data_IF_598833960245
#
_entry.id   IF_598833960245
#
_cell.length_a   1.000
_cell.length_b   1.000
_cell.length_c   1.000
_cell.angle_alpha   90.00
_cell.angle_beta   90.00
_cell.angle_gamma   90.00
#
_symmetry.space_group_name_H-M   'P 1'
#
loop_
_entity.id
_entity.type
_entity.pdbx_description
1 polymer ?
#
# COMPACT_ATOMS: atom_id res chain seq x y z
N UNK A 1 -18.11 16.07 0.29
CA UNK A 1 -19.45 15.76 -0.81
C UNK A 1 -19.28 16.04 -2.17
N UNK A 2 -18.66 16.76 -2.60
CA UNK A 2 -18.04 17.32 -3.95
C UNK A 2 -16.71 16.54 -4.48
N UNK A 3 -15.45 16.49 -3.18
CA UNK A 3 -14.34 16.34 -3.28
C UNK A 3 -14.50 14.68 -3.78
N UNK A 4 -15.44 14.06 -2.61
CA UNK A 4 -15.47 12.29 -2.80
C UNK A 4 -16.20 11.92 -4.06
N UNK A 5 -17.36 12.94 -4.72
CA UNK A 5 -17.82 12.38 -6.25
C UNK A 5 -16.34 12.82 -7.44
N UNK A 6 -15.62 13.78 -7.32
CA UNK A 6 -14.28 13.92 -7.58
C UNK A 6 -13.55 12.84 -7.89
N UNK A 7 -13.06 12.25 -6.56
CA UNK A 7 -11.94 10.97 -6.62
C UNK A 7 -13.13 9.67 -6.99
N UNK A 8 -14.32 9.49 -7.14
CA UNK A 8 -14.79 8.19 -8.09
C UNK A 8 -14.65 8.71 -9.43
N UNK A 9 -15.03 9.88 -9.69
CA UNK A 9 -15.02 10.80 -11.68
C UNK A 9 -13.65 10.58 -12.03
N UNK A 10 -12.75 10.41 -11.02
CA UNK A 10 -10.91 10.08 -11.62
C UNK A 10 -10.99 8.43 -11.34
N UNK A 11 -11.83 7.75 -10.84
CA UNK A 11 -11.34 5.92 -11.03
C UNK A 11 -11.54 5.53 -9.81
N UNK A 12 -11.68 6.00 -8.50
CA UNK A 12 -11.18 5.29 -7.27
C UNK A 12 -12.88 4.83 -7.18
N UNK A 13 -12.08 3.58 -6.74
CA UNK A 13 -13.21 2.42 -6.55
C UNK A 13 -14.01 2.80 -5.11
N UNK A 14 -13.26 3.32 -4.55
CA UNK A 14 -13.97 3.98 -3.22
C UNK A 14 -13.32 4.90 -2.45
N UNK A 15 -13.69 6.04 -2.08
CA UNK A 15 -13.25 7.33 -1.18
C UNK A 15 -14.06 7.31 -0.11
N UNK A 16 -13.44 8.50 0.85
CA UNK A 16 -14.06 8.55 2.40
C UNK A 16 -13.10 9.48 3.07
N UNK A 17 -13.67 9.99 4.12
CA UNK A 17 -12.93 11.31 4.90
C UNK A 17 -12.71 10.88 6.56
N UNK A 18 -11.81 11.17 6.96
CA UNK A 18 -10.99 10.50 8.58
C UNK A 18 -11.05 12.12 8.78
N UNK A 19 -10.98 12.55 10.53
CA UNK A 19 -10.81 13.16 11.07
C UNK A 19 -8.82 13.37 11.37
N UNK A 20 -8.40 14.45 11.19
CA UNK A 20 -7.10 14.21 11.58
C UNK A 20 -6.95 13.91 13.40
N UNK A 21 -7.58 14.30 14.20
CA UNK A 21 -7.63 13.83 15.74
C UNK A 21 -7.82 12.43 16.01
N UNK A 22 -8.64 11.51 14.79
CA UNK A 22 -9.07 9.98 14.95
C UNK A 22 -7.48 9.64 14.63
N UNK A 23 -6.68 9.91 13.83
CA UNK A 23 -4.99 9.91 13.48
C UNK A 23 -4.45 10.04 14.61
N UNK A 24 -4.23 11.01 15.12
CA UNK A 24 -3.19 11.08 15.63
C UNK A 24 -3.82 10.43 17.49
N UNK A 25 -4.53 10.18 17.93
CA UNK A 25 -5.15 9.27 19.01
C UNK A 25 -4.86 7.97 18.63
N UNK A 26 -4.23 7.58 17.49
CA UNK A 26 -3.54 6.43 16.75
C UNK A 26 -2.59 6.48 16.55
N UNK A 27 -1.95 7.62 16.90
CA UNK A 27 -0.24 6.70 16.38
C UNK A 27 0.02 6.82 14.51
N UNK A 28 -1.12 7.52 13.57
CA UNK A 28 -1.10 6.83 12.48
C UNK A 28 -0.39 8.11 11.41
N UNK A 29 -0.06 9.10 11.89
CA UNK A 29 0.05 10.12 11.59
C UNK A 29 1.22 11.09 12.09
N UNK A 30 2.20 11.41 10.61
CA UNK A 30 3.26 12.48 11.25
C UNK A 30 2.38 13.64 10.70
N UNK A 31 2.04 14.62 11.47
CA UNK A 31 1.34 15.90 11.39
C UNK A 31 2.87 17.08 10.52
N UNK A 32 4.22 16.85 10.48
CA UNK A 32 5.35 17.73 10.05
C UNK A 32 4.88 17.87 8.68
N UNK A 33 4.25 17.10 7.92
CA UNK A 33 3.64 16.94 6.70
C UNK A 33 2.90 18.47 6.47
N UNK A 34 1.86 18.59 6.99
CA UNK A 34 0.88 19.37 7.13
C UNK A 34 0.44 19.94 8.68
N UNK A 35 0.83 20.55 9.30
CA UNK A 35 0.62 20.57 11.10
C UNK A 35 -1.09 21.49 11.20
N UNK A 36 -1.29 21.96 10.44
CA UNK A 36 -2.52 22.95 10.60
C UNK A 36 -3.75 21.81 9.68
N UNK A 37 -3.45 20.40 9.60
CA UNK A 37 -4.24 19.76 8.84
C UNK A 37 -5.54 19.35 9.79
N UNK A 38 -6.82 19.40 9.36
CA UNK A 38 -7.94 18.94 9.94
C UNK A 38 -8.66 17.76 9.58
N UNK A 39 -8.22 17.34 7.80
CA UNK A 39 -9.45 15.90 7.56
C UNK A 39 -8.28 15.18 6.68
N UNK A 40 -8.55 13.97 6.29
CA UNK A 40 -7.24 13.46 5.18
C UNK A 40 -8.92 12.64 4.79
N UNK A 41 -8.29 12.76 2.84
CA UNK A 41 -9.65 12.41 2.17
C UNK A 41 -8.62 11.00 1.76
N UNK A 42 -9.39 9.72 2.28
CA UNK A 42 -8.80 8.38 1.76
C UNK A 42 -9.17 7.90 0.33
N UNK A 43 -8.15 7.14 -0.40
CA UNK A 43 -9.10 6.62 -1.61
C UNK A 43 -8.55 5.21 -1.51
N UNK A 44 -9.28 4.39 -2.79
CA UNK A 44 -9.04 3.05 -2.88
C UNK A 44 -9.05 2.66 -4.61
N UNK A 45 -7.70 2.76 -5.29
CA UNK A 45 -7.87 2.23 -6.63
C UNK A 45 -7.94 0.64 -6.63
N UNK A 46 -8.72 -0.16 -7.18
CA UNK A 46 -8.88 -1.49 -7.99
C UNK A 46 -7.51 -1.89 -8.43
N UNK A 47 -6.82 -3.35 -8.19
CA UNK A 47 -6.32 -3.96 -8.86
C UNK A 47 -6.84 -4.22 -10.15
N UNK A 48 -6.86 -5.05 -11.37
CA UNK A 48 -7.07 -5.78 -12.45
C UNK A 48 -7.17 -7.33 -11.76
N UNK A 49 -8.36 -7.95 -11.64
CA UNK A 49 -8.46 -9.52 -10.65
C UNK A 49 -7.46 -10.30 -11.57
N UNK A 50 -8.08 -10.28 -12.83
CA UNK A 50 -7.00 -11.07 -14.12
C UNK A 50 -5.61 -11.20 -13.91
N UNK A 51 -4.99 -10.08 -13.64
CA UNK A 51 -3.28 -9.41 -13.89
C UNK A 51 -3.10 -10.06 -12.39
N UNK A 52 -3.77 -10.15 -11.25
CA UNK A 52 -3.42 -10.53 -9.98
C UNK A 52 -3.57 -12.37 -9.95
N UNK A 53 -4.58 -12.55 -10.38
CA UNK A 53 -4.98 -14.36 -10.68
C UNK A 53 -3.90 -14.80 -11.25
N UNK A 54 -2.83 -13.85 -12.56
CA UNK A 54 -2.09 -14.71 -13.19
C UNK A 54 -1.07 -15.68 -12.32
N UNK A 55 -0.67 -16.36 -13.47
CA UNK A 55 0.90 -17.10 -12.92
C UNK A 55 1.91 -16.47 -13.14
N UNK A 56 2.07 -15.06 -13.85
CA UNK A 56 2.92 -14.23 -14.14
C UNK A 56 3.11 -13.15 -13.21
N UNK A 57 4.52 -13.16 -12.90
CA UNK A 57 4.62 -12.14 -11.88
C UNK A 57 5.03 -11.03 -12.12
N UNK A 58 5.65 -10.65 -13.71
CA UNK A 58 5.34 -9.44 -14.65
C UNK A 58 3.94 -8.84 -14.57
N UNK A 59 3.28 -9.42 -14.92
CA UNK A 59 2.03 -8.84 -14.62
C UNK A 59 1.38 -8.96 -13.80
N UNK A 60 1.44 -8.97 -12.79
CA UNK A 60 0.53 -8.34 -11.21
C UNK A 60 1.51 -7.67 -10.88
N UNK A 61 2.93 -7.33 -11.25
CA UNK A 61 3.56 -6.28 -10.95
C UNK A 61 3.13 -5.20 -11.16
N UNK A 62 3.08 -5.11 -12.73
CA UNK A 62 2.50 -3.84 -13.80
C UNK A 62 1.41 -3.34 -13.46
N UNK A 63 0.40 -4.31 -12.89
CA UNK A 63 -0.80 -3.72 -13.09
C UNK A 63 -0.65 -3.16 -11.80
N UNK A 64 0.20 -3.40 -10.47
CA UNK A 64 0.72 -2.75 -9.37
C UNK A 64 1.23 -1.48 -9.49
N UNK A 65 2.06 -1.44 -9.85
CA UNK A 65 3.02 0.14 -10.43
C UNK A 65 2.09 1.10 -10.92
N UNK A 66 0.98 0.84 -11.89
CA UNK A 66 -0.10 1.19 -12.56
C UNK A 66 -1.46 1.59 -11.51
N UNK A 67 -1.63 0.49 -10.79
CA UNK A 67 -2.24 1.17 -9.77
C UNK A 67 -2.00 2.08 -8.55
N UNK A 68 -0.77 1.97 -8.20
CA UNK A 68 -0.59 2.92 -7.39
C UNK A 68 0.05 4.46 -8.00
N UNK A 69 0.44 4.39 -9.22
CA UNK A 69 0.47 5.40 -10.39
C UNK A 69 -1.06 6.20 -10.33
N UNK A 70 -1.91 5.30 -10.08
CA UNK A 70 -3.49 6.02 -10.51
C UNK A 70 -3.70 6.47 -9.50
N UNK A 71 -3.75 5.83 -8.20
CA UNK A 71 -3.62 6.33 -6.73
C UNK A 71 -2.79 7.50 -6.58
N UNK A 72 -1.86 7.99 -6.80
CA UNK A 72 -1.02 8.84 -6.61
C UNK A 72 -1.42 10.27 -7.34
N UNK A 73 -1.88 9.78 -9.17
CA UNK A 73 -2.92 10.95 -9.88
C UNK A 73 -3.70 11.26 -9.22
N UNK A 74 -4.95 10.83 -8.66
CA UNK A 74 -5.85 10.90 -8.03
C UNK A 74 -5.78 11.72 -7.12
N UNK A 75 -4.66 11.26 -5.89
CA UNK A 75 -4.29 12.21 -4.75
C UNK A 75 -4.14 13.58 -4.93
N UNK A 76 -2.76 13.82 -6.13
CA UNK A 76 -2.50 15.28 -6.52
C UNK A 76 -4.14 15.86 -7.33
N UNK A 77 -4.30 14.92 -8.11
CA UNK A 77 -5.60 16.09 -8.32
C UNK A 77 -6.52 16.70 -7.45
N UNK A 78 -6.38 15.58 -6.26
CA UNK A 78 -7.78 15.96 -5.06
C UNK A 78 -7.26 17.19 -4.52
N UNK A 79 -5.75 17.05 -4.42
CA UNK A 79 -4.73 18.30 -3.35
C UNK A 79 -5.02 19.46 -4.34
N UNK A 80 -4.71 19.56 -5.68
CA UNK A 80 -5.09 21.09 -6.71
C UNK A 80 -6.50 21.38 -6.28
N UNK A 81 -6.95 20.36 -6.29
CA UNK A 81 -8.90 21.00 -6.26
C UNK A 81 -8.94 21.53 -4.81
N UNK A 82 -8.80 20.97 -3.93
CA UNK A 82 -9.33 21.70 -2.42
C UNK A 82 -8.03 23.03 -2.33
N UNK A 83 -6.56 22.94 -3.50
CA UNK A 83 -6.28 24.14 -3.11
C UNK A 83 -6.77 25.36 -4.05
N UNK A 84 -7.22 25.35 -5.48
CA UNK A 84 -8.12 25.39 -6.03
C UNK A 84 -9.35 26.77 -5.31
N UNK A 85 -9.55 25.85 -3.71
CA UNK A 85 -10.82 26.43 -2.88
C UNK A 85 -10.17 27.53 -1.39
N UNK A 86 -8.61 27.32 -1.46
CA UNK A 86 -7.71 28.20 -0.90
C UNK A 86 -7.50 26.82 0.64
N UNK A 87 -7.90 26.05 0.27
CA UNK A 87 -7.19 24.71 1.65
C UNK A 87 -5.83 24.07 1.29
N UNK A 88 -5.00 24.28 2.18
CA UNK A 88 -3.87 23.57 2.39
C UNK A 88 -3.81 22.23 1.95
N UNK A 89 -3.65 21.51 1.07
CA UNK A 89 -3.81 20.12 0.65
C UNK A 89 -2.20 19.37 0.29
N UNK A 90 -2.08 18.32 0.58
CA UNK A 90 -0.80 17.40 0.18
C UNK A 90 -1.13 15.54 0.22
N UNK A 91 -0.75 15.67 -0.98
CA UNK A 91 -1.14 14.34 -1.45
C UNK A 91 0.09 13.36 -0.76
N UNK A 92 -0.62 12.32 -0.54
CA UNK A 92 0.29 11.00 0.75
C UNK A 92 1.03 10.52 -0.12
N UNK A 93 2.57 9.78 -0.62
CA UNK A 93 2.96 9.06 -1.12
C UNK A 93 2.37 7.69 -0.55
N UNK A 94 1.73 6.80 -1.36
CA UNK A 94 1.40 5.60 -0.88
C UNK A 94 2.43 4.57 -0.73
N UNK A 95 3.25 4.89 -1.09
CA UNK A 95 4.66 3.77 -0.52
C UNK A 95 5.87 5.05 -0.86
N UNK A 96 6.80 4.28 -1.34
CA UNK A 96 8.28 5.40 -1.66
C UNK A 96 7.68 6.64 -2.32
N UNK A 97 8.91 8.12 -2.42
CA UNK A 97 9.32 8.18 -1.41
C UNK A 97 8.99 8.46 0.03
N UNK A 98 10.26 7.77 0.69
CA UNK A 98 10.04 7.81 2.14
C UNK A 98 11.19 7.85 3.20
N UNK A 99 10.90 8.35 4.10
CA UNK A 99 12.08 8.95 5.61
C UNK A 99 13.37 8.22 5.55
N UNK A 100 14.42 7.72 4.69
CA UNK A 100 15.42 6.72 4.71
C UNK A 100 16.29 6.73 6.34
N UNK A 101 15.83 8.26 7.03
CA UNK A 101 17.05 8.09 8.24
C UNK A 101 17.12 6.64 9.24
N UNK A 102 18.04 6.53 9.83
CA UNK A 102 18.52 6.11 10.85
C UNK A 102 17.08 5.15 11.85
N UNK A 103 16.49 6.13 12.31
CA UNK A 103 15.57 5.81 13.43
C UNK A 103 14.11 5.27 12.60
N UNK A 104 14.17 5.46 10.88
CA UNK A 104 13.05 4.58 10.25
C UNK A 104 13.37 3.49 9.63
N UNK A 105 14.73 3.91 8.76
CA UNK A 105 15.22 2.75 8.24
C UNK A 105 13.95 2.31 7.01
N UNK A 106 13.83 3.62 6.53
CA UNK A 106 12.77 3.18 5.24
C UNK A 106 11.65 2.20 5.28
N UNK A 107 11.20 1.76 6.43
CA UNK A 107 9.96 1.06 6.83
C UNK A 107 8.99 1.57 7.20
N UNK A 108 8.93 2.81 7.39
CA UNK A 108 7.77 3.67 8.01
C UNK A 108 7.62 4.57 7.42
N UNK A 109 6.35 4.71 6.51
CA UNK A 109 5.47 5.85 6.20
C UNK A 109 4.95 6.62 7.20
N UNK A 110 4.76 8.06 6.85
CA UNK A 110 4.26 9.50 7.18
C UNK A 110 3.07 8.80 8.07
N UNK A 111 2.00 8.36 7.42
CA UNK A 111 0.59 8.21 7.60
C UNK A 111 0.33 6.51 7.13
N UNK A 112 0.30 5.58 8.42
CA UNK A 112 -1.22 4.41 8.18
C UNK A 112 -1.84 4.63 7.33
N UNK A 113 -1.87 4.56 6.21
CA UNK A 113 -3.45 4.33 5.07
C UNK A 113 -4.30 3.64 4.99
N UNK A 114 -3.93 2.04 5.85
CA UNK A 114 -4.98 1.29 6.08
C UNK A 114 -5.61 1.62 7.33
N UNK A 115 -5.45 2.33 8.55
CA UNK A 115 -5.90 2.91 9.33
C UNK A 115 -6.74 4.22 8.83
N UNK A 116 -6.35 5.32 8.51
CA UNK A 116 -6.87 6.19 7.54
C UNK A 116 -7.77 5.55 6.63
N UNK A 117 -7.98 4.49 5.74
CA UNK A 117 -9.12 4.01 5.29
C UNK A 117 -10.02 3.82 6.20
N UNK A 118 -9.93 2.72 7.18
CA UNK A 118 -10.90 2.26 8.08
C UNK A 118 -11.69 3.57 8.97
N UNK A 119 -10.76 4.16 9.64
CA UNK A 119 -11.38 5.86 9.89
C UNK A 119 -12.42 6.33 9.19
N UNK A 120 -11.84 6.35 7.65
CA UNK A 120 -12.63 6.92 6.48
C UNK A 120 -13.66 6.06 5.92
N UNK A 121 -14.25 4.89 6.20
CA UNK A 121 -15.43 3.92 6.26
C UNK A 121 -15.01 3.27 4.91
N UNK A 122 -13.56 3.45 4.63
CA UNK A 122 -13.61 2.57 3.01
C UNK A 122 -13.71 0.90 3.79
N UNK A 123 -13.39 0.48 4.35
CA UNK A 123 -13.49 -1.10 4.43
C UNK A 123 -12.81 -1.41 5.86
N UNK A 124 -12.72 -2.33 6.26
CA UNK A 124 -12.16 -2.85 7.70
C UNK A 124 -11.16 -3.86 7.13
N UNK A 125 -9.63 -3.86 8.48
CA UNK A 125 -9.48 -4.94 8.22
C UNK A 125 -9.76 -6.79 8.33
N UNK A 126 -8.64 -7.08 7.17
CA UNK A 126 -8.81 -8.61 6.97
C UNK A 126 -8.30 -9.17 7.85
N UNK A 127 -8.00 -10.54 7.73
CA UNK A 127 -7.16 -11.31 8.59
C UNK A 127 -5.85 -11.31 8.19
N UNK A 128 -5.56 -11.03 7.04
CA UNK A 128 -3.88 -10.93 5.99
C UNK A 128 -3.57 -9.37 6.73
N UNK A 129 -4.57 -8.29 7.19
CA UNK A 129 -3.86 -6.80 8.08
C UNK A 129 -4.26 -5.71 6.54
N UNK A 130 -4.29 -6.59 5.36
CA UNK A 130 -4.88 -5.44 4.15
C UNK A 130 -6.32 -5.45 4.72
N UNK A 131 -6.86 -4.11 4.10
CA UNK A 131 -8.27 -3.61 4.09
C UNK A 131 -9.28 -3.97 3.17
N UNK A 132 -10.43 -4.57 3.54
CA UNK A 132 -11.29 -5.04 2.66
C UNK A 132 -12.03 -4.16 2.20
N UNK A 133 -12.23 -4.19 1.04
CA UNK A 133 -12.95 -3.05 0.29
C UNK A 133 -14.15 -3.51 -0.42
N UNK A 134 -15.49 -2.96 -0.27
CA UNK A 134 -16.73 -3.41 -0.93
C UNK A 134 -16.19 -4.10 -2.27
N UNK A 135 -16.55 -4.88 -3.23
CA UNK A 135 -16.10 -5.19 -4.30
C UNK A 135 -15.00 -5.91 -4.67
N UNK A 136 -14.37 -5.08 -4.11
CA UNK A 136 -12.74 -5.41 -4.08
C UNK A 136 -12.01 -6.55 -3.38
N UNK A 137 -12.35 -6.58 -1.94
CA UNK A 137 -11.55 -7.06 -1.12
C UNK A 137 -9.85 -6.37 -0.66
N UNK A 138 -9.16 -6.80 -0.56
CA UNK A 138 -7.83 -6.49 -0.35
C UNK A 138 -6.96 -5.90 -1.90
N UNK A 139 -7.74 -6.37 -2.73
CA UNK A 139 -7.21 -5.87 -4.21
C UNK A 139 -7.23 -3.94 -4.56
N UNK A 140 -6.61 -3.53 -3.78
CA UNK A 140 -6.54 -2.44 -4.12
C UNK A 140 -5.32 -1.82 -3.41
N UNK A 141 -5.21 -0.42 -3.85
CA UNK A 141 -4.15 0.14 -3.58
C UNK A 141 -4.84 1.77 -2.75
N UNK A 142 -4.09 2.13 -1.91
CA UNK A 142 -4.39 3.32 -1.22
C UNK A 142 -3.99 4.56 -1.16
N UNK A 143 -4.66 5.51 -1.61
CA UNK A 143 -4.07 7.07 -1.64
C UNK A 143 -5.00 7.77 -0.65
N UNK A 144 -4.24 8.62 -0.72
CA UNK A 144 -4.44 10.13 0.58
C UNK A 144 -4.22 11.13 -0.20
N UNK A 145 -4.76 12.45 0.40
CA UNK A 145 -4.52 13.54 0.90
C UNK A 145 -4.88 13.92 1.91
N UNK A 146 -3.85 14.82 2.60
CA UNK A 146 -3.98 15.47 3.67
C UNK A 146 -4.72 16.94 3.70
N UNK A 147 -5.40 17.56 4.26
CA UNK A 147 -5.82 18.90 4.04
C UNK A 147 -6.19 19.89 5.39
N UNK A 148 -5.81 20.85 5.36
CA UNK A 148 -6.70 22.18 6.21
C UNK A 148 -8.31 22.16 5.86
N UNK A 149 -9.03 21.56 5.13
CA UNK A 149 -10.45 21.90 5.22
C UNK A 149 -10.95 21.09 5.61
N UNK A 150 -12.03 21.68 6.86
CA UNK A 150 -12.80 20.78 7.64
C UNK A 150 -13.74 20.29 7.01
N UNK A 151 -13.80 18.84 6.45
CA UNK A 151 -14.32 17.97 5.80
C UNK A 151 -15.25 17.22 6.70
N UNK A 152 -16.61 17.07 6.39
CA UNK A 152 -17.30 16.02 7.04
C UNK A 152 -16.75 14.58 7.22
N UNK A 153 -16.67 13.91 7.83
CA UNK A 153 -16.16 12.57 8.51
C UNK A 153 -16.80 11.77 7.68
N UNK A 154 -16.63 10.85 6.82
CA UNK A 154 -17.21 9.77 6.67
C UNK A 154 -17.85 8.54 7.75
N UNK A 155 -19.09 8.13 7.98
CA UNK A 155 -19.33 6.80 8.92
C UNK A 155 -19.01 5.81 8.59
N UNK A 156 -17.77 5.46 9.46
CA UNK A 156 -17.44 4.55 9.54
C UNK A 156 -18.62 2.94 9.28
N UNK A 157 -18.13 2.18 8.53
CA UNK A 157 -19.31 0.82 8.38
C UNK A 157 -18.51 -0.26 8.27
N UNK A 158 -19.12 -1.21 9.10
CA UNK A 158 -18.55 -2.42 9.58
C UNK A 158 -19.24 -3.36 8.37
N UNK A 159 -19.51 -2.75 7.24
CA UNK A 159 -20.37 -3.86 6.62
C UNK A 159 -20.14 -5.12 5.49
N UNK A 160 -18.60 -5.29 5.65
CA UNK A 160 -18.17 -6.44 4.84
C UNK A 160 -16.44 -7.04 5.96
N UNK A 161 -17.09 -7.28 6.76
CA UNK A 161 -15.74 -7.93 7.55
C UNK A 161 -15.27 -9.20 6.89
N UNK A 162 -14.20 -9.92 7.57
CA UNK A 162 -14.01 -11.54 7.03
C UNK A 162 -14.67 -12.28 7.61
N UNK A 163 -15.00 -13.39 7.05
CA UNK A 163 -15.88 -14.72 7.76
C UNK A 163 -15.14 -14.89 8.73
N UNK A 164 -15.52 -15.26 9.89
CA UNK A 164 -15.21 -15.83 11.38
C UNK A 164 -14.42 -17.62 10.87
N UNK A 165 -14.49 -17.91 10.13
CA UNK A 165 -14.01 -19.00 9.91
C UNK A 165 -12.99 -19.10 8.60
N UNK A 166 -13.19 -18.11 7.43
CA UNK A 166 -12.00 -18.03 6.91
C UNK A 166 -10.28 -18.03 7.08
N UNK A 167 -9.89 -18.79 6.60
CA UNK A 167 -8.30 -18.63 6.87
C UNK A 167 -7.72 -18.75 5.87
N UNK A 168 -7.99 -18.32 4.52
CA UNK A 168 -7.36 -18.78 3.18
C UNK A 168 -6.15 -17.94 3.00
N UNK A 169 -6.05 -16.86 3.55
CA UNK A 169 -4.59 -15.90 3.09
C UNK A 169 -3.74 -16.49 3.88
N UNK A 170 -4.00 -16.71 5.50
CA UNK A 170 -3.21 -17.81 6.04
C UNK A 170 -2.33 -18.62 5.89
N UNK A 171 -3.37 -19.63 5.10
CA UNK A 171 -2.60 -21.12 4.91
C UNK A 171 -2.72 -20.76 3.34
N UNK A 172 -2.60 -19.98 2.68
CA UNK A 172 -1.35 -19.33 1.33
C UNK A 172 -0.44 -18.78 1.21
N UNK A 173 0.17 -18.21 2.97
CA UNK A 173 0.75 -17.68 2.75
C UNK A 173 2.05 -18.14 2.69
N UNK A 174 3.21 -17.96 1.83
CA UNK A 174 4.20 -18.68 1.93
C UNK A 174 5.22 -18.57 2.81
N UNK A 175 5.40 -17.19 3.56
CA UNK A 175 6.24 -16.83 4.76
C UNK A 175 5.55 -17.52 5.83
N UNK A 176 4.70 -17.63 5.94
CA UNK A 176 3.66 -18.23 7.60
C UNK A 176 3.78 -17.03 7.84
N UNK A 177 3.82 -15.80 7.54
CA UNK A 177 3.66 -14.22 8.12
C UNK A 177 2.61 -13.77 8.50
N UNK A 178 1.39 -14.45 8.25
CA UNK A 178 -0.10 -13.87 8.91
C UNK A 178 -0.52 -14.54 10.21
N UNK A 179 -0.42 -14.38 11.02
CA UNK A 179 -0.50 -14.90 12.67
C UNK A 179 -1.98 -14.48 12.80
N UNK A 180 -2.91 -14.07 12.28
CA UNK A 180 -4.76 -13.92 12.05
C UNK A 180 -4.92 -12.06 13.01
N UNK A 181 -6.15 -12.45 13.16
CA UNK A 181 -6.65 -10.39 14.00
C UNK A 181 -6.54 -9.19 12.77
N UNK A 182 -5.39 -9.87 12.04
CA UNK A 182 -4.79 -8.89 11.03
C UNK A 182 -3.59 -8.21 11.26
N UNK A 183 -2.94 -9.46 12.28
CA UNK A 183 -1.32 -9.31 12.79
C UNK A 183 -0.30 -9.55 11.67
N UNK A 184 0.66 -9.10 11.58
CA UNK A 184 1.64 -9.65 10.45
C UNK A 184 3.15 -9.51 11.27
N UNK A 185 4.03 -10.85 11.06
CA UNK A 185 4.98 -10.89 10.80
C UNK A 185 5.72 -10.00 9.97
N UNK A 186 6.33 -8.45 9.91
CA UNK A 186 6.59 -7.86 9.18
C UNK A 186 7.88 -8.50 8.16
N UNK A 187 8.84 -8.90 9.08
CA UNK A 187 10.52 -9.42 8.53
C UNK A 187 10.06 -10.53 8.05
N UNK A 188 9.41 -11.90 8.33
CA UNK A 188 8.75 -12.84 7.40
C UNK A 188 8.12 -12.54 6.05
N UNK A 189 7.83 -11.45 6.13
CA UNK A 189 6.71 -11.19 5.03
C UNK A 189 7.73 -10.34 4.25
N UNK A 190 8.62 -9.18 4.49
CA UNK A 190 9.56 -8.72 3.60
C UNK A 190 10.36 -9.86 3.46
N UNK A 191 10.80 -10.89 3.32
CA UNK A 191 11.61 -11.58 3.30
C UNK A 191 11.14 -12.27 1.54
N UNK A 192 10.02 -12.79 1.64
CA UNK A 192 9.01 -12.93 0.49
C UNK A 192 9.06 -11.99 -0.53
N UNK A 193 8.38 -11.20 -0.18
CA UNK A 193 7.72 -9.90 -0.86
C UNK A 193 8.85 -8.92 -1.29
N UNK A 194 9.63 -8.59 -0.78
CA UNK A 194 11.06 -7.77 -0.79
C UNK A 194 12.40 -8.23 -1.07
N UNK A 195 12.08 -9.64 -1.84
CA UNK A 195 13.20 -10.33 -1.82
C UNK A 195 14.82 -9.54 -2.29
N UNK A 196 14.41 -9.44 -3.40
CA UNK A 196 15.55 -8.17 -4.32
C UNK A 196 15.89 -6.76 -3.36
N UNK A 197 14.71 -6.08 -2.24
CA UNK A 197 14.64 -5.17 -1.72
C UNK A 197 16.10 -4.49 -1.07
N UNK A 198 15.46 -3.42 -0.46
CA UNK A 198 17.25 -3.13 0.33
C UNK A 198 17.95 -4.54 1.45
N UNK A 199 17.29 -5.36 2.11
CA UNK A 199 17.94 -6.33 2.82
C UNK A 199 18.50 -7.34 1.70
N UNK A 200 18.55 -7.38 -0.17
CA UNK A 200 18.09 -8.58 -0.40
C UNK A 200 19.46 -7.60 -1.55
N UNK A 201 19.48 -6.34 -1.49
CA UNK A 201 21.20 -5.52 -2.18
C UNK A 201 21.71 -5.51 -1.27
N UNK A 202 21.77 -5.48 0.35
CA UNK A 202 22.35 -5.40 1.49
C UNK A 202 23.19 -6.73 1.52
N UNK A 203 22.71 -7.88 1.26
CA UNK A 203 23.24 -9.51 0.91
C UNK A 203 24.13 -9.25 0.00
N UNK A 204 23.85 -8.53 -0.89
CA UNK A 204 24.59 -8.89 -1.92
C UNK A 204 25.47 -8.46 -2.14
N UNK A 205 25.95 -7.48 -1.98
CA UNK A 205 26.64 -6.40 -1.70
C UNK A 205 27.66 -6.64 -0.52
N UNK A 206 27.20 -7.82 0.48
CA UNK A 206 28.02 -7.86 1.12
C UNK A 206 28.87 -9.50 1.14
N UNK A 207 27.65 -10.29 0.30
CA UNK A 207 28.72 -11.23 -0.64
C UNK A 207 29.77 -10.95 -1.01
N UNK A 208 29.84 -9.98 -2.42
CA UNK A 208 30.72 -9.82 -3.68
C UNK A 208 31.77 -9.08 -2.87
N UNK A 209 32.02 -8.04 -1.22
CA UNK A 209 32.93 -8.11 -0.82
C UNK A 209 33.94 -8.95 -0.07
N UNK A 210 33.23 -10.27 -0.08
CA UNK A 210 33.74 -11.52 0.16
C UNK A 210 34.28 -12.37 -0.28
N UNK A 211 33.64 -12.37 -1.65
CA UNK A 211 34.13 -13.34 -2.98
C UNK A 211 35.22 -12.61 -3.93
N UNK A 212 36.08 -13.70 -4.79
CA UNK A 212 36.87 -13.27 -5.24
C UNK A 212 36.68 -12.86 -6.47
N UNK A 213 37.73 -12.64 -7.30
CA UNK A 213 37.44 -11.57 -8.61
C UNK A 213 36.31 -12.14 -9.65
N UNK A 214 36.87 -13.57 -9.83
CA UNK A 214 36.13 -14.40 -11.08
C UNK A 214 34.62 -14.57 -9.88
N UNK A 215 34.66 -15.00 -8.81
CA UNK A 215 33.15 -14.74 -8.70
C UNK A 215 32.59 -13.60 -8.58
N UNK A 216 33.14 -12.00 -8.49
CA UNK A 216 32.13 -11.00 -8.20
C UNK A 216 31.76 -10.74 -9.99
N UNK A 217 32.72 -11.78 -10.91
CA UNK A 217 32.51 -11.38 -12.43
C UNK A 217 31.20 -12.13 -12.82
N UNK A 218 31.04 -12.83 -11.93
CA UNK A 218 30.04 -14.22 -12.33
C UNK A 218 28.98 -13.58 -11.57
N UNK A 219 28.76 -13.22 -10.05
CA UNK A 219 27.49 -11.96 -9.32
C UNK A 219 26.88 -11.14 -10.06
N UNK A 220 27.81 -10.50 -11.06
CA UNK A 220 27.40 -9.51 -12.00
C UNK A 220 26.30 -9.74 -13.00
N UNK A 221 26.84 -10.83 -13.51
CA UNK A 221 25.80 -11.61 -14.76
C UNK A 221 24.55 -12.67 -13.90
N UNK A 222 24.27 -12.74 -12.83
CA UNK A 222 23.47 -13.47 -11.91
C UNK A 222 21.90 -13.14 -12.15
N UNK A 223 21.26 -13.83 -12.15
CA UNK A 223 19.83 -13.56 -11.93
C UNK A 223 19.57 -12.70 -10.64
N UNK A 224 20.31 -13.01 -9.17
CA UNK A 224 20.07 -11.69 -8.35
C UNK A 224 20.31 -10.31 -8.64
N UNK A 225 21.46 -10.12 -9.61
CA UNK A 225 21.78 -8.78 -10.18
C UNK A 225 20.87 -8.60 -10.73
N UNK A 226 20.29 -8.41 -11.71
CA UNK A 226 19.58 -8.71 -12.74
C UNK A 226 18.06 -7.99 -11.79
N UNK A 227 17.64 -8.85 -10.99
CA UNK A 227 16.69 -8.89 -10.31
C UNK A 227 16.62 -7.56 -9.29
N UNK A 228 17.99 -6.60 -8.69
CA UNK A 228 17.93 -5.68 -8.16
C UNK A 228 18.22 -4.34 -8.82
N UNK A 229 19.07 -4.53 -10.28
CA UNK A 229 18.27 -3.20 -11.03
C UNK A 229 17.51 -3.47 -11.45
N UNK A 230 16.69 -4.76 -11.33
CA UNK A 230 15.09 -3.98 -12.20
C UNK A 230 14.45 -3.26 -10.84
N UNK A 231 14.37 -3.51 -9.22
CA UNK A 231 13.99 -2.82 -8.12
C UNK A 231 14.26 -1.20 -8.26
N UNK A 232 15.73 -1.21 -8.95
CA UNK A 232 15.58 0.29 -8.52
C UNK A 232 15.55 0.51 -9.72
N UNK A 233 15.12 0.33 -10.96
CA UNK A 233 14.63 1.04 -11.97
C UNK A 233 13.23 1.47 -12.07
N UNK A 234 12.48 0.51 -11.57
CA UNK A 234 10.85 0.24 -11.25
C UNK A 234 10.78 0.72 -9.59
N UNK A 235 11.83 0.89 -9.08
CA UNK A 235 11.17 1.52 -7.87
C UNK A 235 10.51 0.69 -6.87
N UNK A 236 10.00 -0.13 -6.87
CA UNK A 236 9.11 -1.00 -5.84
C UNK A 236 8.68 -2.37 -6.65
N UNK A 237 9.15 -2.95 -6.33
CA UNK A 237 9.46 -4.37 -7.06
C UNK A 237 8.31 -4.97 -5.92
N UNK A 238 7.29 -5.97 -5.92
CA UNK A 238 6.80 -7.27 -5.22
C UNK A 238 7.18 -8.83 -5.75
N UNK A 239 7.70 -9.53 -4.86
CA UNK A 239 7.61 -11.09 -4.96
C UNK A 239 6.22 -11.61 -4.68
N UNK A 240 5.42 -11.57 -4.09
CA UNK A 240 4.43 -12.40 -3.51
C UNK A 240 3.01 -11.30 -3.72
N UNK A 241 2.00 -12.02 -4.16
CA UNK A 241 0.82 -11.35 -4.11
C UNK A 241 -0.47 -12.32 -3.11
N UNK A 242 0.04 -13.46 -2.90
CA UNK A 242 -0.47 -14.58 -2.24
C UNK A 242 -2.02 -14.12 -1.58
N UNK A 243 -1.72 -13.42 -0.47
CA UNK A 243 -2.69 -12.86 0.67
C UNK A 243 -3.71 -11.66 0.18
N UNK A 244 -3.39 -11.25 -1.13
CA UNK A 244 -4.47 -10.32 -1.76
C UNK A 244 -5.29 -11.41 -2.95
N UNK A 245 -4.59 -12.02 -3.83
CA UNK A 245 -4.99 -12.91 -4.80
C UNK A 245 -6.03 -13.89 -4.32
N UNK A 246 -5.40 -14.79 -3.69
CA UNK A 246 -6.17 -15.85 -3.22
C UNK A 246 -7.79 -15.15 -2.37
N UNK A 247 -7.26 -14.28 -1.38
CA UNK A 247 -9.09 -13.51 -0.57
C UNK A 247 -10.10 -13.91 -1.39
N UNK A 248 -10.94 -14.83 -1.06
CA UNK A 248 -12.30 -14.90 -1.93
C UNK A 248 -13.37 -13.42 -1.52
N UNK A 249 -12.85 -12.53 -1.40
CA UNK A 249 -13.92 -11.38 -0.92
C UNK A 249 -13.41 -10.23 -2.16
N UNK A 250 -14.92 -9.79 -2.84
CA UNK A 250 -14.41 -9.09 -3.68
C UNK A 250 -14.31 -9.97 -5.28
N UNK A 251 -14.16 -11.14 -5.23
CA UNK A 251 -14.24 -11.93 -6.56
C UNK A 251 -16.05 -12.58 -6.48
N UNK A 252 -17.08 -12.17 -5.65
CA UNK A 252 -18.50 -13.11 -6.14
C UNK A 252 -18.99 -11.50 -7.13
N UNK A 253 -18.64 -10.44 -7.89
CA UNK A 253 -19.33 -9.54 -8.44
C UNK A 253 -18.84 -8.95 -9.89
N UNK A 254 -18.63 -10.20 -10.72
CA UNK A 254 -18.33 -9.70 -12.36
C UNK A 254 -17.72 -10.77 -12.89
#
# INVERSE_FOLDING_TARGET
>A
MEILRLARQLGAVAAGVATVKNLIERKAIDLDILPSARSIVVIACGHSRAALDSMNLQIKQNDTIATYEKARDISKQLAMALEKQGQGAVAIPGFIPMDMSDGKQGMVGAIDLRRAAVEAGIGNYGKSGLVLVKGFGPKVRLGAVLTTAPLKPTAKRNRFPCPTDCQICMLGCPSKALLGGGQVDKRACGRVVFEFGLRGMTKFVGGMLNASPEERTQMLKSHPFRELWQNLVSGNYYYCFECQALCPIGKDNR
#
